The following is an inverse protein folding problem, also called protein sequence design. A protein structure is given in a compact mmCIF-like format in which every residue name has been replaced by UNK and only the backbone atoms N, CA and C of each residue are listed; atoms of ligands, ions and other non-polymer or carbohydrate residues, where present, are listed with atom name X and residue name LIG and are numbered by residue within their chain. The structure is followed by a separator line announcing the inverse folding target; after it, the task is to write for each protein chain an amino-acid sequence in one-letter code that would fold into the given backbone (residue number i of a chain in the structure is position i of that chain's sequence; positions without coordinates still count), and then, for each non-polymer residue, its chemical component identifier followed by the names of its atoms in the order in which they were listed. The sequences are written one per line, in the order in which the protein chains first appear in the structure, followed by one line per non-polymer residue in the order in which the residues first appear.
data_IF_809283807639
#
_entry.id   IF_809283807639
#
_cell.length_a   1.000
_cell.length_b   1.000
_cell.length_c   1.000
_cell.angle_alpha   90.00
_cell.angle_beta   90.00
_cell.angle_gamma   90.00
#
_symmetry.space_group_name_H-M   'P 1'
#
loop_
_entity.id
_entity.type
_entity.pdbx_description
1 polymer ?
#
# COMPACT_ATOMS: atom_id res chain seq x y z
N UNK A 1 -3.76 19.00 -24.88
CA UNK A 1 -4.80 17.93 -24.92
C UNK A 1 -5.78 18.52 -23.65
N UNK A 2 -6.91 19.25 -24.16
CA UNK A 2 -8.19 19.42 -23.33
C UNK A 2 -8.99 18.35 -22.74
N UNK A 3 -8.74 17.50 -21.68
CA UNK A 3 -9.87 16.77 -21.62
C UNK A 3 -11.05 16.70 -21.01
N UNK A 4 -11.66 16.17 -21.60
CA UNK A 4 -13.68 16.65 -21.65
C UNK A 4 -13.91 16.07 -19.94
N UNK A 5 -13.85 16.79 -18.91
CA UNK A 5 -14.78 16.27 -17.77
C UNK A 5 -16.24 16.12 -17.79
N UNK A 6 -16.26 14.68 -17.16
CA UNK A 6 -17.56 14.81 -17.52
C UNK A 6 -18.21 14.90 -15.69
N UNK A 7 -19.21 16.04 -15.44
CA UNK A 7 -18.54 16.17 -14.45
C UNK A 7 -20.40 15.90 -13.39
N UNK A 8 -21.21 14.92 -13.93
CA UNK A 8 -22.43 14.04 -14.00
C UNK A 8 -21.72 12.90 -13.07
N UNK A 9 -20.58 11.89 -14.25
CA UNK A 9 -20.13 11.22 -13.20
C UNK A 9 -19.16 11.30 -12.18
N UNK A 10 -18.78 12.87 -11.88
CA UNK A 10 -17.93 13.39 -10.56
C UNK A 10 -18.95 12.83 -9.69
N UNK A 11 -19.88 13.90 -9.97
CA UNK A 11 -21.11 13.95 -8.92
C UNK A 11 -21.74 12.63 -8.30
N UNK A 12 -22.24 11.67 -9.08
CA UNK A 12 -22.27 10.31 -8.87
C UNK A 12 -21.23 9.55 -7.85
N UNK A 13 -19.60 9.69 -8.26
CA UNK A 13 -18.64 8.76 -7.48
C UNK A 13 -18.58 9.81 -6.00
N UNK A 14 -18.58 11.22 -6.20
CA UNK A 14 -18.11 12.11 -5.07
C UNK A 14 -19.27 11.39 -4.01
N UNK A 15 -20.91 11.34 -4.00
CA UNK A 15 -21.68 11.09 -3.45
C UNK A 15 -21.61 9.31 -3.03
N UNK A 16 -21.35 8.50 -3.94
CA UNK A 16 -20.82 7.15 -3.73
C UNK A 16 -19.70 7.27 -2.17
N UNK A 17 -18.60 8.32 -2.11
CA UNK A 17 -17.49 8.29 -1.51
C UNK A 17 -17.95 8.77 -0.32
N UNK A 18 -18.84 9.48 -0.25
CA UNK A 18 -19.75 10.66 0.95
C UNK A 18 -20.20 9.55 1.74
N UNK A 19 -21.15 8.30 0.88
CA UNK A 19 -22.19 7.66 2.11
C UNK A 19 -21.51 6.48 2.66
N UNK A 20 -20.10 6.28 1.89
CA UNK A 20 -18.81 5.39 2.66
C UNK A 20 -18.13 5.80 3.72
N UNK A 21 -17.81 7.07 3.87
CA UNK A 21 -17.07 7.78 4.62
C UNK A 21 -15.70 7.26 5.47
N UNK A 22 -15.05 7.92 6.42
CA UNK A 22 -14.10 7.35 6.38
C UNK A 22 -13.52 6.16 6.88
N UNK A 23 -14.51 5.92 8.11
CA UNK A 23 -14.83 4.79 8.75
C UNK A 23 -14.80 3.46 8.39
N UNK A 24 -15.49 3.58 6.95
CA UNK A 24 -15.79 2.57 6.13
C UNK A 24 -14.55 2.10 5.25
N UNK A 25 -14.08 3.07 4.62
CA UNK A 25 -12.64 3.18 3.97
C UNK A 25 -11.80 2.44 4.59
N UNK A 26 -11.27 3.06 5.86
CA UNK A 26 -10.09 2.18 6.85
C UNK A 26 -10.97 0.88 7.14
N UNK A 27 -12.23 0.18 7.04
CA UNK A 27 -12.32 -1.13 6.89
C UNK A 27 -12.09 -2.19 5.97
N UNK A 28 -11.99 -1.14 5.17
CA UNK A 28 -11.67 -1.67 3.48
C UNK A 28 -10.09 -2.44 3.48
N UNK A 29 -9.21 -0.97 3.83
CA UNK A 29 -7.92 -0.83 4.11
C UNK A 29 -7.73 -1.95 4.84
N UNK A 30 -8.27 -2.61 5.36
CA UNK A 30 -7.34 -3.74 6.42
C UNK A 30 -7.85 -5.19 5.76
N UNK A 31 -8.38 -5.13 4.42
CA UNK A 31 -8.30 -6.56 3.24
C UNK A 31 -7.27 -6.07 2.48
N UNK A 32 -6.66 -4.83 2.19
CA UNK A 32 -5.65 -4.19 1.22
C UNK A 32 -4.20 -5.69 1.77
N UNK A 33 -3.75 -6.16 0.43
CA UNK A 33 -2.49 -6.85 0.90
C UNK A 33 -1.39 -5.68 0.95
N UNK A 34 -1.20 -4.77 0.41
CA UNK A 34 -0.62 -3.76 0.70
C UNK A 34 -0.59 -3.46 2.56
N UNK A 35 -1.34 -3.01 2.51
CA UNK A 35 -1.58 -3.01 4.42
C UNK A 35 -0.79 -4.26 5.40
N UNK A 36 -1.64 -4.97 4.82
CA UNK A 36 -1.18 -6.41 5.97
C UNK A 36 0.95 -6.86 5.52
N UNK A 37 1.06 -6.23 4.09
CA UNK A 37 2.62 -6.25 4.23
C UNK A 37 2.90 -4.93 5.26
N UNK A 38 2.51 -4.11 5.33
CA UNK A 38 2.79 -2.89 5.94
C UNK A 38 2.81 -3.18 7.49
N UNK A 39 2.31 -3.70 7.35
CA UNK A 39 1.58 -4.14 9.36
C UNK A 39 2.95 -5.25 9.38
N UNK A 40 2.89 -6.05 8.76
CA UNK A 40 3.91 -7.35 9.03
C UNK A 40 5.85 -6.56 9.35
N UNK A 41 6.08 -5.72 8.35
CA UNK A 41 7.41 -4.96 8.33
C UNK A 41 7.09 -4.63 9.07
N UNK A 42 6.45 -4.03 9.65
CA UNK A 42 6.08 -2.75 10.92
C UNK A 42 6.80 -3.79 12.07
N UNK A 43 5.93 -4.66 12.16
CA UNK A 43 6.53 -5.62 13.50
C UNK A 43 7.87 -6.41 13.80
N UNK A 44 8.16 -6.59 12.08
CA UNK A 44 9.72 -7.46 12.33
C UNK A 44 10.91 -6.61 11.93
N UNK A 45 10.78 -5.47 11.80
CA UNK A 45 11.84 -4.47 11.54
C UNK A 45 11.28 -2.89 12.10
N UNK A 46 10.87 -2.52 13.38
CA UNK A 46 10.40 -1.78 13.67
C UNK A 46 10.83 -0.12 13.27
N UNK A 47 12.36 -0.07 13.57
CA UNK A 47 13.00 0.60 12.97
C UNK A 47 13.77 1.13 11.71
N UNK A 48 13.37 0.28 11.02
CA UNK A 48 13.89 0.35 9.98
C UNK A 48 12.70 0.12 8.42
N UNK A 49 11.38 -0.31 9.16
CA UNK A 49 10.09 -0.51 8.13
C UNK A 49 9.50 0.38 7.46
N UNK A 50 9.35 1.74 7.69
CA UNK A 50 9.27 3.20 7.62
C UNK A 50 9.96 3.23 6.05
N UNK A 51 11.08 3.39 6.56
CA UNK A 51 12.32 3.88 5.10
C UNK A 51 11.95 2.69 4.23
N UNK A 52 12.20 1.15 4.44
CA UNK A 52 11.62 0.30 3.56
C UNK A 52 10.02 0.17 2.77
N UNK A 53 9.45 0.36 3.36
CA UNK A 53 7.84 0.71 2.64
C UNK A 53 8.06 1.89 1.61
N UNK A 54 8.64 3.42 1.94
CA UNK A 54 8.93 4.66 1.36
C UNK A 54 9.73 4.27 -0.21
N UNK A 55 11.13 3.55 -0.16
CA UNK A 55 12.39 2.98 -0.81
C UNK A 55 11.00 2.13 -1.93
N UNK A 56 10.27 1.06 -1.66
CA UNK A 56 9.81 0.04 -2.52
C UNK A 56 9.03 1.03 -3.07
N UNK A 57 7.93 1.91 -2.41
CA UNK A 57 6.55 2.09 -3.21
C UNK A 57 7.01 3.36 -4.02
N UNK A 58 8.79 4.06 -4.16
CA UNK A 58 9.20 4.92 -4.83
C UNK A 58 9.70 3.93 -6.64
N UNK A 59 10.44 2.49 -6.07
CA UNK A 59 10.01 1.72 -7.57
C UNK A 59 8.76 1.08 -8.02
N UNK A 60 7.57 1.10 -7.00
CA UNK A 60 6.67 -0.09 -7.16
C UNK A 60 5.96 0.57 -8.30
N UNK A 61 6.42 0.82 -9.75
CA UNK A 61 5.73 1.63 -11.06
C UNK A 61 6.38 0.44 -12.07
N UNK A 62 5.76 0.21 -13.06
CA UNK A 62 6.09 -1.12 -14.70
C UNK A 62 6.76 -1.84 -14.14
N UNK A 63 5.63 -2.48 -13.13
CA UNK A 63 6.01 -4.18 -12.32
C UNK A 63 5.51 -4.72 -13.77
N UNK A 64 6.48 -6.04 -13.19
CA UNK A 64 6.29 -7.43 -14.20
C UNK A 64 5.41 -8.06 -13.16
N UNK A 65 4.92 -8.01 -12.94
CA UNK A 65 3.70 -9.02 -11.71
C UNK A 65 2.61 -7.91 -11.71
N UNK A 66 1.50 -8.31 -10.81
CA UNK A 66 0.39 -7.78 -10.26
C UNK A 66 1.11 -7.22 -9.14
N UNK A 67 0.50 -5.84 -8.94
CA UNK A 67 1.12 -5.02 -7.76
C UNK A 67 0.95 -5.84 -5.81
N UNK A 68 0.20 -6.60 -6.07
CA UNK A 68 0.19 -7.22 -5.05
C UNK A 68 1.07 -8.56 -4.30
N UNK A 69 1.23 -9.23 -5.83
CA UNK A 69 2.63 -10.40 -5.82
C UNK A 69 4.03 -9.50 -5.46
N UNK A 70 3.98 -8.22 -6.20
CA UNK A 70 5.12 -7.63 -5.43
C UNK A 70 5.70 -7.49 -4.33
N UNK A 71 4.52 -6.36 -3.80
CA UNK A 71 4.81 -6.22 -2.24
C UNK A 71 4.97 -7.90 -1.30
N UNK A 72 4.11 -8.63 -1.64
CA UNK A 72 4.33 -9.92 -0.54
C UNK A 72 5.52 -10.29 -1.40
N UNK A 73 6.10 -10.46 -2.36
CA UNK A 73 7.86 -11.05 -2.78
C UNK A 73 8.55 -9.98 -1.61
N UNK A 74 8.93 -8.94 -1.73
CA UNK A 74 9.28 -7.52 -1.29
C UNK A 74 9.21 -8.04 0.31
N UNK A 75 8.16 -8.41 0.81
CA UNK A 75 7.85 -8.65 2.52
C UNK A 75 9.01 -9.98 3.26
N UNK A 76 8.44 -11.01 1.95
CA UNK A 76 9.48 -12.53 2.19
C UNK A 76 10.95 -12.03 2.14
N UNK A 77 11.68 -11.17 1.38
CA UNK A 77 12.79 -10.52 0.83
C UNK A 77 13.09 -10.27 2.19
N UNK A 78 12.57 -9.25 2.98
CA UNK A 78 13.35 -8.22 3.92
C UNK A 78 12.89 -9.30 5.22
N UNK A 79 11.95 -9.96 5.35
CA UNK A 79 11.64 -10.63 6.48
C UNK A 79 12.63 -11.62 6.93
N UNK A 80 13.71 -12.09 5.55
CA UNK A 80 14.81 -13.33 5.87
C UNK A 80 15.73 -12.38 6.47
N UNK A 81 16.03 -10.94 5.78
CA UNK A 81 16.96 -9.87 6.17
C UNK A 81 17.43 -9.32 7.51
N UNK A 82 16.04 -9.01 8.16
CA UNK A 82 15.81 -8.50 9.32
C UNK A 82 16.24 -8.89 10.79
N UNK A 83 16.40 -10.03 10.49
CA UNK A 83 16.26 -11.40 11.95
C UNK A 83 17.92 -10.99 12.00
N UNK A 84 19.09 -10.35 10.76
CA UNK A 84 20.16 -9.98 11.22
C UNK A 84 20.61 -8.72 11.20
N UNK A 85 19.33 -7.35 11.53
CA UNK A 85 19.96 -5.87 11.74
C UNK A 85 19.76 -5.53 13.23
N UNK A 86 19.36 -6.84 13.73
CA UNK A 86 19.11 -6.55 15.57
C UNK A 86 20.57 -6.08 16.71
N UNK A 87 21.17 -6.07 15.31
CA UNK A 87 22.85 -5.75 15.79
C UNK A 87 23.54 -4.37 15.44
N UNK A 88 23.37 -3.26 15.86
CA UNK A 88 24.12 -2.30 15.44
C UNK A 88 22.92 -1.10 16.49
#
# INVERSE_FOLDING_TARGET
MRYKINYDRIEIISDVFKILGINKIKMIEVCDIQFHVAKQLSMLCPQISKYLLYLNSLVSYRLMYHGEKFWVIFTQYVSEKCIHISVF
#
